data_IF_881176701645
#
_entry.id   IF_881176701645
#
_cell.length_a   1.000
_cell.length_b   1.000
_cell.length_c   1.000
_cell.angle_alpha   90.00
_cell.angle_beta   90.00
_cell.angle_gamma   90.00
#
_symmetry.space_group_name_H-M   'P 1'
#
loop_
_entity.id
_entity.type
_entity.pdbx_description
1 polymer ?
#
# COMPACT_ATOMS: atom_id res chain seq x y z
N UNK A 1 16.20 8.30 6.26
CA UNK A 1 14.95 7.04 6.89
C UNK A 1 13.99 6.42 6.41
N UNK A 2 14.41 4.83 5.82
CA UNK A 2 13.09 4.56 4.94
C UNK A 2 12.22 4.12 6.27
N UNK A 3 10.59 4.66 5.83
CA UNK A 3 9.30 4.46 6.59
C UNK A 3 9.38 3.12 6.95
N UNK A 4 9.96 2.67 8.32
CA UNK A 4 9.52 1.24 8.36
C UNK A 4 8.11 0.64 8.91
N UNK A 5 6.95 1.83 8.43
CA UNK A 5 5.84 2.06 9.53
C UNK A 5 5.45 0.83 7.97
N UNK A 6 4.25 0.25 8.96
CA UNK A 6 3.21 -0.70 7.74
C UNK A 6 2.13 0.46 7.57
N UNK A 7 1.51 1.00 6.28
CA UNK A 7 0.76 1.55 5.49
C UNK A 7 -0.50 0.86 5.00
N UNK A 8 -1.88 1.69 5.33
CA UNK A 8 -3.02 1.24 4.71
C UNK A 8 -2.73 2.36 3.61
N UNK A 9 -3.59 1.84 2.35
CA UNK A 9 -4.26 2.13 1.12
C UNK A 9 -4.61 3.53 1.03
N UNK A 10 -5.27 4.05 2.40
CA UNK A 10 -5.81 5.84 2.05
C UNK A 10 -4.61 5.80 2.61
N UNK A 11 -3.28 5.52 3.43
CA UNK A 11 -2.29 6.85 3.74
C UNK A 11 -1.18 6.44 2.43
N UNK A 12 -1.32 5.29 1.67
CA UNK A 12 -0.13 4.74 0.26
C UNK A 12 -0.92 5.85 -0.60
N UNK A 13 -1.82 5.84 -0.40
CA UNK A 13 -2.55 6.89 -1.44
C UNK A 13 -2.26 8.28 -1.07
N UNK A 14 -2.29 8.91 -0.23
CA UNK A 14 -1.49 10.56 0.11
C UNK A 14 -0.23 10.44 0.36
N UNK A 15 0.30 9.29 0.13
CA UNK A 15 1.99 9.31 0.51
C UNK A 15 2.72 9.47 -0.89
N UNK A 16 1.67 8.37 -2.12
CA UNK A 16 2.26 8.75 -3.58
C UNK A 16 1.49 9.64 -4.53
N UNK A 17 0.91 10.64 -3.67
CA UNK A 17 -0.33 11.59 -4.73
C UNK A 17 -1.15 10.84 -5.44
N UNK A 18 -1.46 9.74 -5.10
CA UNK A 18 -2.84 8.70 -5.96
C UNK A 18 -3.91 8.43 -5.26
N UNK A 19 -5.20 7.79 -6.25
CA UNK A 19 -6.05 7.59 -5.31
C UNK A 19 -5.79 6.53 -4.95
N UNK A 20 -6.94 5.71 -3.61
CA UNK A 20 -7.36 4.49 -3.26
C UNK A 20 -7.38 3.48 -4.47
N UNK A 21 -8.28 3.68 -5.20
CA UNK A 21 -8.12 2.59 -6.12
C UNK A 21 -6.98 2.91 -6.83
N UNK A 22 -6.31 3.63 -7.58
CA UNK A 22 -5.20 3.16 -8.10
C UNK A 22 -4.46 2.42 -7.29
N UNK A 23 -3.74 2.87 -6.01
CA UNK A 23 -3.22 2.06 -4.77
C UNK A 23 -3.91 0.36 -5.00
N UNK A 24 -5.04 0.09 -5.08
CA UNK A 24 -5.71 -1.39 -4.65
C UNK A 24 -5.59 -2.43 -6.29
N UNK A 25 -5.61 -1.36 -6.74
CA UNK A 25 -5.61 -1.80 -8.42
C UNK A 25 -3.74 -2.44 -8.39
N UNK A 26 -2.96 -1.23 -8.41
CA UNK A 26 -1.46 -1.95 -8.21
C UNK A 26 -1.40 -2.99 -7.17
N UNK A 27 -1.96 -3.01 -5.90
CA UNK A 27 -1.39 -4.31 -5.35
C UNK A 27 -1.90 -5.78 -5.69
N UNK A 28 -3.40 -5.18 -6.28
CA UNK A 28 -3.82 -6.96 -7.13
C UNK A 28 -3.17 -7.21 -8.31
N UNK A 29 -2.75 -5.92 -8.87
CA UNK A 29 -2.15 -6.53 -10.49
C UNK A 29 -0.62 -7.09 -9.89
N UNK A 30 -0.44 -6.54 -9.26
CA UNK A 30 1.33 -6.69 -8.35
C UNK A 30 1.20 -8.62 -7.58
N UNK A 31 -0.10 -8.93 -7.45
CA UNK A 31 -0.38 -10.24 -6.43
C UNK A 31 0.16 -10.05 -4.91
N UNK A 32 -0.05 -8.64 -4.56
CA UNK A 32 0.33 -7.96 -2.82
C UNK A 32 -0.75 -8.44 -2.00
N UNK A 33 -1.96 -9.17 -1.96
CA UNK A 33 -2.80 -8.76 -1.35
C UNK A 33 -2.62 -9.19 -0.30
N UNK A 34 -1.98 -10.58 0.06
CA UNK A 34 -1.58 -11.72 0.84
C UNK A 34 0.13 -10.98 1.67
N UNK A 35 0.55 -9.83 1.37
CA UNK A 35 1.38 -9.14 2.13
C UNK A 35 0.12 -7.79 3.21
N UNK A 36 -0.79 -7.88 2.98
CA UNK A 36 -1.40 -7.30 4.04
C UNK A 36 -2.07 -8.15 5.48
N UNK A 37 -2.20 -7.26 6.60
CA UNK A 37 -2.34 -7.65 7.40
C UNK A 37 -3.69 -6.93 7.96
N UNK A 38 -4.18 -7.47 9.25
CA UNK A 38 -5.20 -6.31 9.95
C UNK A 38 -4.01 -5.56 11.16
N UNK A 39 -4.97 -4.09 11.15
CA UNK A 39 -3.96 -3.30 11.86
C UNK A 39 -4.33 -3.46 13.34
N UNK A 40 -3.47 -3.65 14.63
CA UNK A 40 -3.48 -4.41 15.97
C UNK A 40 -4.53 -3.41 16.65
N UNK A 41 -4.87 -1.95 16.02
CA UNK A 41 -5.70 -1.01 16.82
C UNK A 41 -6.88 -0.82 16.03
N UNK A 42 -7.07 -1.14 15.09
CA UNK A 42 -8.11 -1.43 14.16
C UNK A 42 -8.37 -2.74 12.67
N UNK A 43 -9.08 -3.55 13.36
CA UNK A 43 -8.86 -4.91 13.14
C UNK A 43 -10.21 -4.91 11.24
N UNK A 44 -10.34 -3.23 11.31
CA UNK A 44 -11.12 -3.21 9.79
C UNK A 44 -10.75 -2.69 8.86
N UNK A 45 -9.13 -2.41 9.31
CA UNK A 45 -7.92 -1.44 8.76
C UNK A 45 -6.93 -3.03 8.32
N UNK A 46 -6.38 -2.58 6.91
CA UNK A 46 -5.79 -3.84 6.55
C UNK A 46 -4.13 -2.68 6.09
N UNK A 47 -3.24 -3.13 6.74
CA UNK A 47 -2.16 -1.92 6.48
C UNK A 47 -0.84 -3.50 5.77
N UNK A 48 -0.12 -2.65 5.10
CA UNK A 48 0.66 -3.72 4.24
C UNK A 48 2.38 -2.93 4.59
N UNK A 49 3.46 -3.92 4.60
CA UNK A 49 4.80 -3.59 5.30
C UNK A 49 5.13 -1.98 4.00
N UNK A 50 6.70 -1.68 4.44
CA UNK A 50 7.02 -0.90 3.54
C UNK A 50 7.58 -1.14 2.11
N UNK A 51 8.02 -2.35 1.87
CA UNK A 51 8.18 -2.85 0.31
C UNK A 51 6.64 -3.37 0.05
N UNK A 52 5.48 -3.01 0.47
CA UNK A 52 4.54 -2.87 -0.99
C UNK A 52 4.96 -1.28 -1.28
N UNK A 53 4.41 -0.25 -0.76
CA UNK A 53 5.10 0.89 -0.64
C UNK A 53 5.42 1.26 -1.85
N UNK A 54 6.92 0.86 -1.94
CA UNK A 54 7.70 1.12 -2.87
C UNK A 54 7.46 0.64 -4.39
N UNK A 55 6.77 -0.91 -4.27
CA UNK A 55 6.55 -1.41 -5.39
C UNK A 55 5.28 -1.15 -5.85
N UNK A 56 4.65 -0.67 -5.28
CA UNK A 56 3.04 0.06 -5.70
C UNK A 56 3.75 1.68 -6.35
N UNK A 57 4.47 2.25 -6.04
CA UNK A 57 5.26 3.73 -6.77
C UNK A 57 5.88 3.02 -7.84
N UNK A 58 6.62 2.17 -8.24
CA UNK A 58 7.40 1.91 -9.50
C UNK A 58 6.50 1.32 -10.17
N UNK A 59 5.02 0.52 -10.20
CA UNK A 59 3.90 0.49 -10.88
C UNK A 59 3.45 1.40 -11.21
N UNK A 60 3.32 2.48 -10.42
CA UNK A 60 2.28 3.44 -10.74
C UNK A 60 3.28 4.40 -11.47
N UNK A 61 4.43 4.87 -11.80
CA UNK A 61 5.37 5.64 -12.68
C UNK A 61 5.51 4.99 -13.80
N UNK A 62 4.89 3.57 -14.48
CA UNK A 62 5.26 3.25 -15.58
C UNK A 62 3.64 2.64 -16.33
N UNK A 63 2.46 3.14 -15.12
CA UNK A 63 1.27 2.75 -15.88
C UNK A 63 0.90 3.76 -16.83
#
# INVERSE_FOLDING_TARGET
MMNDEWMSIPDMAKELGATEYSVSRAISVLGLVNEGKRDINDRRRIIYPPGTLARVKEWLEKA
#
